data_IF_760791290394
#
_entry.id   IF_760791290394
#
_cell.length_a   1.000
_cell.length_b   1.000
_cell.length_c   1.000
_cell.angle_alpha   90.00
_cell.angle_beta   90.00
_cell.angle_gamma   90.00
#
_symmetry.space_group_name_H-M   'P 1'
#
loop_
_entity.id
_entity.type
_entity.pdbx_description
1 polymer ?
#
# COMPACT_ATOMS: atom_id res chain seq x y z
N UNK A 1 7.88 3.78 -9.52
CA UNK A 1 7.71 4.47 -8.64
C UNK A 1 7.57 5.86 -9.20
N UNK A 2 6.42 6.11 -10.01
CA UNK A 2 6.34 7.65 -10.60
C UNK A 2 5.97 8.95 -9.28
N UNK A 3 4.91 8.18 -8.81
CA UNK A 3 4.34 9.28 -7.88
C UNK A 3 5.31 9.55 -6.62
N UNK A 4 6.00 8.88 -6.29
CA UNK A 4 7.05 8.90 -5.28
C UNK A 4 7.75 9.75 -5.90
N UNK A 5 8.56 9.89 -6.72
CA UNK A 5 9.08 10.41 -7.19
C UNK A 5 8.79 12.30 -7.00
N UNK A 6 7.65 12.56 -7.51
CA UNK A 6 6.82 13.45 -7.63
C UNK A 6 6.56 14.46 -6.41
N UNK A 7 6.56 13.42 -5.92
CA UNK A 7 5.72 13.70 -4.23
C UNK A 7 7.35 14.21 -3.13
N UNK A 8 8.60 14.28 -3.46
CA UNK A 8 9.81 14.01 -2.84
C UNK A 8 9.40 13.68 -1.56
N UNK A 9 8.69 12.29 -1.55
CA UNK A 9 8.83 11.28 -0.49
C UNK A 9 9.59 9.96 -0.43
N UNK A 10 10.88 9.93 0.41
CA UNK A 10 11.22 8.44 0.66
C UNK A 10 10.43 7.32 1.19
N UNK A 11 9.42 6.78 0.25
CA UNK A 11 8.75 5.60 0.73
C UNK A 11 9.68 4.41 0.52
N UNK A 12 10.09 3.84 1.58
CA UNK A 12 10.70 2.32 1.44
C UNK A 12 9.81 1.35 0.81
N UNK A 13 9.64 0.23 1.92
CA UNK A 13 8.75 -0.61 1.15
C UNK A 13 6.97 -0.31 1.32
N UNK A 14 6.55 -0.71 0.56
CA UNK A 14 4.67 -0.56 0.55
C UNK A 14 3.84 -1.52 -0.35
N UNK A 15 2.79 -1.80 0.04
CA UNK A 15 1.94 -2.63 -0.17
C UNK A 15 0.45 -2.17 -0.46
N UNK A 16 -0.04 -2.54 -1.57
CA UNK A 16 -1.40 -1.83 -1.57
C UNK A 16 -2.63 -3.35 -1.30
N UNK A 17 -3.13 -3.00 -0.36
CA UNK A 17 -3.93 -4.14 -0.16
C UNK A 17 -5.55 -3.53 -0.54
N UNK A 18 -6.33 -4.40 -1.38
CA UNK A 18 -8.15 -3.52 -0.87
C UNK A 18 -8.26 -3.95 0.91
N UNK A 19 -9.49 -2.88 0.34
CA UNK A 19 -10.50 -2.73 1.93
C UNK A 19 -11.92 -3.13 1.90
N UNK A 20 -12.73 -4.03 2.02
CA UNK A 20 -14.23 -3.81 2.28
C UNK A 20 -14.73 -2.54 2.67
N UNK A 21 -15.92 -1.95 2.10
CA UNK A 21 -16.61 -0.96 2.54
C UNK A 21 -17.95 -0.68 1.38
N UNK A 22 -18.66 0.47 1.47
CA UNK A 22 -19.51 0.86 0.59
C UNK A 22 -19.09 2.45 0.43
N UNK A 23 -18.84 2.45 -1.28
CA UNK A 23 -17.96 1.74 -2.04
C UNK A 23 -16.34 1.17 -1.16
N UNK A 24 -15.92 -0.12 -1.74
CA UNK A 24 -14.60 -0.65 -1.33
C UNK A 24 -13.48 0.36 -1.83
N UNK A 25 -12.46 0.45 -1.37
CA UNK A 25 -11.35 0.91 -1.70
C UNK A 25 -10.08 0.21 -1.82
N UNK A 26 -8.67 0.69 -1.73
CA UNK A 26 -7.51 0.21 -1.69
C UNK A 26 -6.41 1.30 -0.70
N UNK A 27 -5.90 0.19 0.30
CA UNK A 27 -5.22 0.82 1.52
C UNK A 27 -3.38 0.95 0.81
N UNK A 28 -2.64 1.90 0.83
CA UNK A 28 -1.76 2.09 1.01
C UNK A 28 -1.30 1.85 1.75
N UNK A 29 -0.31 0.83 2.35
CA UNK A 29 0.23 0.44 3.53
C UNK A 29 1.87 0.91 3.15
N UNK A 30 2.40 1.63 3.82
CA UNK A 30 4.12 1.83 4.55
C UNK A 30 4.12 2.27 5.28
N UNK A 31 5.28 2.24 6.33
CA UNK A 31 6.01 2.11 7.08
C UNK A 31 6.28 3.88 7.18
N UNK A 32 5.58 3.94 8.90
CA UNK A 32 6.18 5.72 8.93
C UNK A 32 7.47 6.17 9.41
N UNK A 33 7.71 6.89 8.32
CA UNK A 33 9.24 8.01 7.98
C UNK A 33 9.37 9.10 8.66
N UNK A 34 10.18 9.44 9.50
CA UNK A 34 10.47 10.90 9.78
C UNK A 34 10.39 11.58 8.86
N UNK A 35 10.98 11.40 7.34
CA UNK A 35 10.59 12.35 6.25
C UNK A 35 8.81 12.34 5.60
N UNK A 36 8.14 11.71 5.87
CA UNK A 36 6.81 12.11 5.53
C UNK A 36 6.07 12.96 6.30
N UNK A 37 6.20 14.33 5.74
CA UNK A 37 5.39 15.22 6.37
C UNK A 37 4.09 14.92 5.95
N UNK A 38 3.24 15.30 7.21
CA UNK A 38 1.89 14.79 6.86
C UNK A 38 0.81 15.61 5.84
N UNK A 39 1.68 16.85 5.47
CA UNK A 39 0.97 17.28 4.09
C UNK A 39 1.29 17.02 2.74
N UNK A 40 2.49 15.96 2.48
CA UNK A 40 2.78 15.05 1.00
C UNK A 40 1.86 14.03 0.91
N UNK A 41 1.05 13.75 2.00
CA UNK A 41 0.60 12.17 2.03
C UNK A 41 -0.86 12.54 1.01
N UNK A 42 -1.58 13.48 0.82
CA UNK A 42 -3.38 13.40 0.38
C UNK A 42 -2.25 13.96 -1.44
N UNK A 43 -1.26 14.16 -1.46
CA UNK A 43 -0.65 14.70 -2.98
C UNK A 43 0.04 13.37 -3.05
N UNK A 44 -0.15 12.28 -2.89
CA UNK A 44 0.81 11.08 -3.19
C UNK A 44 -0.69 10.24 -3.37
N UNK A 45 -1.67 10.31 -2.47
CA UNK A 45 -2.53 9.58 -2.77
C UNK A 45 -3.64 10.06 -3.98
N UNK A 46 -3.61 11.06 -4.20
CA UNK A 46 -3.83 11.65 -5.62
C UNK A 46 -3.41 11.10 -6.69
N UNK A 47 -2.06 11.25 -6.50
CA UNK A 47 -0.92 11.12 -7.83
C UNK A 47 -1.51 9.31 -8.14
N UNK A 48 -1.48 8.41 -6.71
CA UNK A 48 -1.41 6.89 -7.23
C UNK A 48 -2.69 6.90 -7.95
N UNK A 49 -3.85 7.51 -7.07
CA UNK A 49 -5.15 7.23 -7.90
C UNK A 49 -5.33 7.32 -9.21
N UNK A 50 -4.64 8.90 -9.66
CA UNK A 50 -4.68 9.38 -11.34
C UNK A 50 -3.81 8.36 -11.48
N UNK A 51 -2.46 8.02 -11.32
CA UNK A 51 -1.99 6.76 -11.80
C UNK A 51 -2.67 5.51 -12.32
N UNK A 52 -2.89 4.99 -11.08
CA UNK A 52 -4.33 3.89 -11.25
C UNK A 52 -5.07 3.95 -12.49
N UNK A 53 -5.91 5.02 -12.67
CA UNK A 53 -6.96 5.40 -13.57
C UNK A 53 -6.09 5.57 -14.93
N UNK A 54 -5.10 6.08 -15.17
CA UNK A 54 -4.66 6.18 -16.15
C UNK A 54 -3.87 4.64 -17.60
N UNK A 55 -3.62 3.69 -15.85
CA UNK A 55 -2.92 2.85 -16.59
C UNK A 55 -4.23 1.62 -16.59
N UNK A 56 -5.57 1.36 -16.02
CA UNK A 56 -6.03 0.20 -15.74
C UNK A 56 -7.20 0.97 -16.05
N UNK A 57 -7.88 0.73 -17.18
CA UNK A 57 -9.60 1.45 -17.30
C UNK A 57 -10.58 0.70 -16.71
N UNK A 58 -10.15 -0.41 -15.92
CA UNK A 58 -11.57 -0.87 -15.28
C UNK A 58 -11.33 -0.44 -13.37
N UNK A 59 -10.14 0.08 -13.34
CA UNK A 59 -10.42 1.01 -11.98
C UNK A 59 -10.48 2.46 -12.40
N UNK A 60 -10.48 3.04 -13.43
CA UNK A 60 -10.83 4.00 -14.04
C UNK A 60 -12.70 4.32 -13.70
N UNK A 61 -13.03 3.03 -14.54
CA UNK A 61 -14.94 2.82 -14.65
C UNK A 61 -14.83 2.91 -13.54
N UNK A 62 -14.67 1.99 -12.32
CA UNK A 62 -15.06 2.10 -11.02
C UNK A 62 -15.13 3.31 -9.81
N UNK A 63 -13.72 3.98 -10.75
CA UNK A 63 -13.86 5.51 -9.90
C UNK A 63 -14.54 6.37 -10.19
N UNK A 64 -15.07 6.26 -11.67
CA UNK A 64 -15.72 7.52 -12.31
C UNK A 64 -17.43 6.90 -11.86
N UNK A 65 -17.55 6.01 -11.50
CA UNK A 65 -19.29 5.43 -11.54
C UNK A 65 -19.09 5.31 -10.19
N UNK A 66 -18.35 5.87 -9.09
CA UNK A 66 -18.59 5.82 -7.58
C UNK A 66 -18.67 4.35 -7.11
N UNK A 67 -18.23 3.09 -7.56
CA UNK A 67 -18.30 1.60 -7.38
C UNK A 67 -16.94 1.34 -6.79
N UNK A 68 -15.88 2.28 -6.42
CA UNK A 68 -14.86 2.32 -5.70
C UNK A 68 -14.56 3.59 -5.30
N UNK A 69 -14.22 3.80 -4.23
CA UNK A 69 -13.90 4.74 -3.22
C UNK A 69 -12.31 5.27 -3.55
N UNK A 70 -11.82 6.45 -3.69
CA UNK A 70 -10.71 7.00 -3.09
C UNK A 70 -9.30 5.80 -2.47
N UNK A 71 -8.43 5.93 -2.88
CA UNK A 71 -7.40 5.36 -2.08
C UNK A 71 -6.89 5.93 -0.57
N UNK A 72 -6.60 5.17 -0.18
CA UNK A 72 -6.33 5.68 1.73
C UNK A 72 -5.09 5.31 2.54
N UNK A 73 -4.05 6.20 2.81
CA UNK A 73 -3.15 5.43 3.88
C UNK A 73 -3.16 4.77 4.89
N UNK A 74 -2.19 3.61 5.04
CA UNK A 74 -2.56 3.23 6.00
C UNK A 74 -0.95 2.89 7.03
N UNK A 75 -0.59 3.79 8.39
CA UNK A 75 0.55 3.82 8.11
C UNK A 75 1.27 2.79 9.36
N UNK A 76 2.15 2.22 8.74
CA UNK A 76 2.46 1.36 9.91
C UNK A 76 3.58 1.49 10.77
N UNK A 77 3.59 0.87 12.07
CA UNK A 77 5.13 0.99 13.06
C UNK A 77 6.02 0.32 12.09
N UNK A 78 7.48 1.81 12.46
CA UNK A 78 8.80 0.94 11.96
C UNK A 78 9.23 -0.61 12.13
N UNK A 79 9.73 -0.75 11.28
CA UNK A 79 9.93 -2.43 11.26
C UNK A 79 9.01 -3.40 10.99
N UNK A 80 7.64 -2.85 10.95
CA UNK A 80 6.19 -4.16 10.71
C UNK A 80 6.99 -4.80 9.39
N UNK A 81 7.54 -3.96 8.44
CA UNK A 81 7.78 -5.02 7.31
C UNK A 81 8.82 -5.96 7.08
N UNK A 82 9.77 -5.63 8.07
CA UNK A 82 10.59 -6.78 8.51
C UNK A 82 10.50 -7.74 8.82
N UNK A 83 9.40 -7.99 9.67
CA UNK A 83 8.84 -8.65 10.66
C UNK A 83 7.82 -9.68 10.26
N UNK A 84 7.30 -9.22 8.94
CA UNK A 84 6.32 -9.36 7.81
C UNK A 84 7.25 -10.18 7.10
N UNK A 85 8.22 -10.08 6.75
CA UNK A 85 9.51 -10.67 5.52
C UNK A 85 9.66 -11.55 5.92
N UNK A 86 10.47 -11.78 7.29
CA UNK A 86 10.65 -13.29 8.32
C UNK A 86 9.45 -13.81 8.18
N UNK A 87 8.27 -13.74 8.78
CA UNK A 87 7.33 -14.46 8.74
C UNK A 87 6.60 -15.25 7.37
N UNK A 88 7.10 -14.80 6.58
CA UNK A 88 6.27 -14.89 4.83
C UNK A 88 7.78 -16.13 4.66
N UNK A 89 8.71 -15.73 4.69
CA UNK A 89 10.11 -16.55 4.41
C UNK A 89 10.01 -17.72 5.20
N UNK A 90 10.03 -17.94 6.05
CA UNK A 90 9.69 -19.38 7.12
C UNK A 90 8.90 -20.38 6.31
N UNK A 91 7.76 -19.69 5.99
CA UNK A 91 6.45 -20.41 5.22
C UNK A 91 6.82 -20.73 3.93
N UNK A 92 7.96 -20.04 3.18
CA UNK A 92 8.55 -20.51 1.64
C UNK A 92 9.61 -21.29 1.67
N UNK A 93 10.76 -21.44 2.87
CA UNK A 93 11.64 -22.07 2.84
C UNK A 93 12.76 -21.56 1.79
N UNK A 94 13.01 -20.44 1.67
CA UNK A 94 13.83 -19.71 0.89
C UNK A 94 14.67 -18.59 1.39
N UNK A 95 15.96 -18.58 0.80
CA UNK A 95 16.66 -17.65 1.40
C UNK A 95 16.56 -16.52 1.58
N UNK A 96 16.44 -15.35 2.75
CA UNK A 96 16.66 -14.02 2.89
C UNK A 96 16.66 -13.28 1.74
N UNK A 97 17.65 -13.58 1.02
CA UNK A 97 17.85 -12.29 -0.49
C UNK A 97 17.20 -12.63 -1.80
N UNK A 98 16.41 -13.80 -0.98
CA UNK A 98 15.13 -13.84 -2.43
C UNK A 98 13.62 -13.42 -2.47
N UNK A 99 13.55 -12.40 -1.43
CA UNK A 99 12.47 -12.01 -0.42
C UNK A 99 11.88 -10.84 -1.58
N UNK A 100 11.34 -11.10 -2.15
CA UNK A 100 10.44 -10.05 -2.85
C UNK A 100 9.57 -9.11 -1.98
N UNK A 101 9.46 -8.22 -1.99
CA UNK A 101 8.47 -7.57 -1.00
C UNK A 101 7.02 -7.15 -2.29
N UNK A 102 5.84 -7.90 -1.10
CA UNK A 102 4.52 -7.39 -2.82
C UNK A 102 4.19 -6.64 -2.98
N UNK A 103 4.36 -5.95 -3.86
CA UNK A 103 3.17 -4.31 -3.87
C UNK A 103 2.07 -4.58 -4.15
N UNK A 104 1.46 -5.53 -4.33
CA UNK A 104 -0.09 -6.02 -3.99
C UNK A 104 -0.02 -6.96 -3.21
N UNK A 105 -1.18 -7.03 -2.29
CA UNK A 105 -1.55 -8.36 -1.71
C UNK A 105 -2.83 -8.32 -1.98
N UNK A 106 -3.78 -9.47 -2.52
CA UNK A 106 -5.37 -9.35 -3.02
C UNK A 106 -6.21 -9.40 -1.90
N UNK A 107 -5.84 -9.85 -1.00
CA UNK A 107 -6.21 -10.14 -0.18
C UNK A 107 -7.00 -9.27 0.64
N UNK A 108 -8.71 -9.37 0.92
CA UNK A 108 -9.45 -8.35 1.24
C UNK A 108 -9.39 -8.26 2.89
N UNK A 109 -9.28 -6.98 3.43
CA UNK A 109 -9.22 -6.21 4.82
C UNK A 109 -8.06 -6.89 5.45
N UNK A 110 -6.98 -7.76 4.67
CA UNK A 110 -5.95 -7.99 5.35
C UNK A 110 -4.91 -6.79 5.57
N UNK A 111 -4.88 -5.67 5.64
CA UNK A 111 -4.17 -4.60 6.17
C UNK A 111 -4.35 -4.75 7.73
N UNK A 112 -5.31 -5.07 8.42
CA UNK A 112 -5.73 -5.05 9.95
C UNK A 112 -5.30 -6.45 10.52
N UNK A 113 -4.86 -7.38 9.99
CA UNK A 113 -4.23 -8.29 10.07
C UNK A 113 -2.18 -8.23 10.06
N UNK A 114 -2.32 -7.51 9.07
CA UNK A 114 -0.60 -7.15 9.03
C UNK A 114 -0.58 -6.46 10.52
N UNK A 115 -1.11 -4.89 10.49
CA UNK A 115 -1.22 -4.19 12.26
C UNK A 115 -1.33 -5.04 12.95
N UNK A 116 -2.28 -6.04 13.41
CA UNK A 116 -2.39 -6.36 14.20
C UNK A 116 -1.02 -7.54 14.96
N UNK A 117 -0.58 -8.17 13.92
CA UNK A 117 0.49 -8.77 14.23
C UNK A 117 1.69 -8.60 14.12
N UNK A 118 1.75 -7.30 13.30
CA UNK A 118 3.40 -7.19 12.96
C UNK A 118 4.03 -5.37 13.07
N UNK A 119 2.95 -5.14 14.02
CA UNK A 119 3.16 -3.49 14.41
C UNK A 119 3.58 -3.35 15.82
#
# INVERSE_FOLDING_TARGET
RTAVEKTALEIGQYTLIPQWGEPPRYQLLFEQSLLASTDSLPTLLDQLDRSLQETNCEYAEKRQSGRLAAPVACELTPGTWSRFAVERQKKLGGSIEQYKHPCLIPELDYARQILNRFS
#
